data_IF_801586365924
#
_entry.id   IF_801586365924
#
_cell.length_a   1.000
_cell.length_b   1.000
_cell.length_c   1.000
_cell.angle_alpha   90.00
_cell.angle_beta   90.00
_cell.angle_gamma   90.00
#
_symmetry.space_group_name_H-M   'P 1'
#
loop_
_entity.id
_entity.type
_entity.pdbx_description
1 polymer ?
#
# COMPACT_ATOMS: atom_id res chain seq x y z
N UNK A 1 11.64 13.58 11.77
CA UNK A 1 11.27 13.03 11.16
C UNK A 1 9.84 14.22 10.85
N UNK A 2 9.51 15.30 10.07
CA UNK A 2 8.49 16.06 10.26
C UNK A 2 7.03 15.61 10.57
N UNK A 3 5.91 16.46 11.59
CA UNK A 3 4.83 16.11 11.36
C UNK A 3 3.79 15.55 10.57
N UNK A 4 3.62 16.28 9.62
CA UNK A 4 3.66 16.43 8.41
C UNK A 4 3.64 14.72 7.29
N UNK A 5 4.76 14.43 7.49
CA UNK A 5 5.32 13.17 6.95
C UNK A 5 4.90 11.87 7.83
N UNK A 6 5.21 11.89 9.38
CA UNK A 6 3.94 11.08 9.79
C UNK A 6 2.79 11.03 9.58
N UNK A 7 2.26 12.06 9.35
CA UNK A 7 0.62 12.03 9.34
C UNK A 7 0.53 11.36 7.85
N UNK A 8 1.31 11.55 7.11
CA UNK A 8 0.96 11.61 5.58
C UNK A 8 0.96 9.84 5.20
N UNK A 9 1.93 9.56 6.08
CA UNK A 9 2.67 7.74 6.22
C UNK A 9 1.47 7.17 6.67
N UNK A 10 0.85 7.74 8.05
CA UNK A 10 -0.36 7.01 8.79
C UNK A 10 -1.89 7.28 7.74
N UNK A 11 -1.97 8.50 7.03
CA UNK A 11 -3.06 8.32 6.08
C UNK A 11 -2.81 7.58 5.23
N UNK A 12 -1.53 7.28 4.13
CA UNK A 12 -1.79 6.40 3.32
C UNK A 12 -2.05 5.02 3.89
N UNK A 13 -1.38 4.46 5.03
CA UNK A 13 -1.49 3.18 5.79
C UNK A 13 -2.52 2.70 6.16
N UNK A 14 -3.51 3.86 6.42
CA UNK A 14 -5.16 3.74 6.50
C UNK A 14 -5.71 3.15 5.14
N UNK A 15 -5.39 4.45 4.06
CA UNK A 15 -6.05 3.98 3.12
C UNK A 15 -5.91 2.77 2.45
N UNK A 16 -5.29 2.23 2.43
CA UNK A 16 -4.49 0.77 2.24
C UNK A 16 -5.69 -0.02 2.67
N UNK A 17 -5.46 0.06 3.70
CA UNK A 17 -5.98 -1.19 4.42
C UNK A 17 -7.87 -0.97 4.75
N UNK A 18 -8.07 0.08 4.50
CA UNK A 18 -9.62 0.49 4.11
C UNK A 18 -10.65 0.54 3.03
N UNK A 19 -9.41 1.27 2.29
CA UNK A 19 -9.68 0.76 0.49
C UNK A 19 -9.76 -0.01 -0.54
N UNK A 20 -10.53 0.18 -1.32
CA UNK A 20 -10.85 -0.77 -2.31
C UNK A 20 -9.36 -0.66 -2.64
N UNK A 21 -8.60 -1.91 -3.18
CA UNK A 21 -8.09 -2.29 -4.08
C UNK A 21 -8.16 -3.11 -4.88
N UNK A 22 -7.50 -2.54 -6.20
CA UNK A 22 -8.20 -3.31 -7.73
C UNK A 22 -7.24 -4.49 -7.72
N UNK A 23 -7.80 -5.59 -8.25
CA UNK A 23 -7.28 -6.46 -8.25
C UNK A 23 -6.87 -7.60 -7.30
N UNK A 24 -7.21 -7.42 -6.11
CA UNK A 24 -7.20 -8.07 -4.80
C UNK A 24 -8.43 -9.06 -4.60
N UNK A 25 -7.72 -10.40 -4.58
CA UNK A 25 -9.11 -11.39 -4.50
C UNK A 25 -8.92 -11.70 -2.87
N UNK A 26 -8.30 -11.88 -2.00
CA UNK A 26 -8.18 -12.50 -1.22
C UNK A 26 -9.15 -11.21 -0.07
N UNK A 27 -10.41 -11.01 -0.31
CA UNK A 27 -10.92 -10.33 0.65
C UNK A 27 -12.03 -9.12 0.08
N UNK A 28 -12.53 -8.47 0.86
CA UNK A 28 -13.41 -6.78 1.16
C UNK A 28 -12.05 -5.94 1.28
N UNK A 29 -11.01 -5.77 1.98
CA UNK A 29 -9.73 -5.24 1.84
C UNK A 29 -8.67 -5.86 2.33
N UNK A 30 -7.72 -5.19 3.13
CA UNK A 30 -6.39 -5.49 2.96
C UNK A 30 -6.19 -5.54 4.82
N UNK A 31 -7.21 -4.82 5.41
CA UNK A 31 -7.30 -5.30 6.57
C UNK A 31 -7.37 -6.51 7.17
N UNK A 32 -7.99 -7.57 6.12
CA UNK A 32 -8.24 -8.90 6.51
C UNK A 32 -7.15 -9.26 6.84
N UNK A 33 -5.81 -8.79 6.65
CA UNK A 33 -4.58 -9.59 6.49
C UNK A 33 -3.62 -9.37 8.26
N UNK A 34 -4.38 -8.43 8.53
CA UNK A 34 -3.92 -7.83 10.04
C UNK A 34 -3.29 -6.45 10.32
N UNK A 35 -2.75 -6.64 10.81
CA UNK A 35 -2.18 -5.18 11.45
C UNK A 35 -0.69 -4.87 10.08
N UNK A 36 -0.57 -3.88 9.88
CA UNK A 36 0.79 -3.28 8.49
C UNK A 36 1.46 -3.22 9.62
N UNK A 37 2.56 -4.28 9.65
CA UNK A 37 3.99 -4.17 10.45
C UNK A 37 4.69 -2.65 9.62
N UNK A 38 4.93 -2.98 8.70
CA UNK A 38 5.87 -2.20 7.69
C UNK A 38 5.15 -0.94 6.16
N UNK A 39 5.20 -0.17 6.00
CA UNK A 39 4.83 0.16 4.75
C UNK A 39 5.84 0.98 4.10
N UNK A 40 6.31 0.89 2.55
CA UNK A 40 7.00 1.89 2.13
C UNK A 40 7.23 1.91 0.73
N UNK A 41 7.83 3.28 -0.15
CA UNK A 41 7.84 3.00 -1.32
C UNK A 41 9.39 2.33 -1.71
N UNK A 42 9.30 1.67 -2.78
CA UNK A 42 9.78 1.19 -3.63
C UNK A 42 10.12 1.33 -4.88
N UNK A 43 11.08 1.71 -5.38
CA UNK A 43 11.68 1.85 -6.70
C UNK A 43 12.15 0.56 -7.57
N UNK A 44 10.84 -0.11 -8.60
CA UNK A 44 11.53 -1.25 -9.09
C UNK A 44 11.90 -0.42 -10.94
N UNK A 45 12.98 -1.39 -11.05
CA UNK A 45 14.17 -1.16 -11.90
C UNK A 45 13.77 -2.08 -13.11
N UNK A 46 13.53 -1.48 -14.58
CA UNK A 46 14.68 -0.19 -15.11
C UNK A 46 13.12 0.69 -15.07
N UNK A 47 12.16 0.50 -14.99
CA UNK A 47 11.05 1.50 -15.11
C UNK A 47 10.93 2.56 -14.12
N UNK A 48 11.57 2.29 -13.03
CA UNK A 48 11.50 3.32 -11.63
C UNK A 48 9.96 3.52 -11.02
N UNK A 49 9.05 2.88 -11.40
CA UNK A 49 7.49 3.02 -11.00
C UNK A 49 7.90 2.93 -9.09
N UNK A 50 7.45 4.15 -9.21
CA UNK A 50 7.06 3.30 -7.21
C UNK A 50 5.82 2.75 -7.10
N UNK A 51 6.28 1.73 -6.43
CA UNK A 51 5.20 0.88 -5.71
C UNK A 51 5.38 0.30 -4.37
N UNK A 52 4.26 0.30 -3.39
CA UNK A 52 4.24 0.24 -1.91
C UNK A 52 4.31 -1.04 -1.74
N UNK A 53 5.20 -1.75 -0.98
CA UNK A 53 5.25 -2.51 -0.46
C UNK A 53 4.42 -2.64 1.05
N UNK A 54 3.79 -3.83 1.16
CA UNK A 54 2.88 -3.66 2.27
C UNK A 54 3.13 -5.07 3.66
N UNK A 55 3.78 -4.59 4.50
CA UNK A 55 4.43 -6.07 5.03
C UNK A 55 2.63 -6.13 6.16
N UNK A 56 2.37 -7.18 6.64
CA UNK A 56 1.64 -7.58 6.90
C UNK A 56 2.14 -8.95 7.90
N UNK A 57 1.65 -9.77 9.27
CA UNK A 57 1.81 -10.80 10.11
C UNK A 57 2.46 -11.60 9.10
N UNK A 58 1.92 -12.46 8.14
CA UNK A 58 2.41 -13.55 7.40
C UNK A 58 2.19 -13.73 5.80
N UNK A 59 1.80 -11.99 5.38
CA UNK A 59 1.58 -11.62 4.10
C UNK A 59 2.50 -10.29 3.91
N UNK A 60 3.26 -10.33 2.65
CA UNK A 60 3.57 -9.22 1.77
C UNK A 60 2.88 -8.97 0.72
N UNK A 61 2.25 -7.54 0.66
CA UNK A 61 1.62 -6.88 -0.76
C UNK A 61 2.60 -5.74 -0.96
N UNK A 62 2.32 -6.46 -2.02
CA UNK A 62 3.08 -5.37 -3.59
C UNK A 62 1.76 -4.43 -3.88
N UNK A 63 1.68 -3.15 -4.04
CA UNK A 63 0.97 -2.13 -4.78
C UNK A 63 1.86 -1.43 -5.42
N UNK A 64 0.72 -1.11 -6.91
CA UNK A 64 1.07 0.02 -7.63
C UNK A 64 0.02 1.20 -7.40
N UNK A 65 -0.06 2.17 -7.78
CA UNK A 65 -0.34 3.63 -7.87
C UNK A 65 -1.20 3.59 -9.19
N UNK A 66 -2.24 3.73 -9.53
CA UNK A 66 -2.82 3.98 -10.57
C UNK A 66 -2.71 5.48 -11.03
N UNK A 67 -2.23 5.77 -12.60
CA UNK A 67 -1.46 6.45 -13.17
C UNK A 67 -2.54 7.73 -12.71
N UNK A 68 -4.00 7.79 -12.36
CA UNK A 68 -4.31 8.93 -12.23
C UNK A 68 -4.02 9.18 -10.23
N UNK A 69 -3.46 8.60 -9.89
CA UNK A 69 -3.35 8.61 -8.52
C UNK A 69 -4.60 8.56 -7.57
N UNK A 70 -5.58 7.66 -8.00
CA UNK A 70 -6.76 7.25 -7.38
C UNK A 70 -7.11 5.86 -7.21
N UNK A 71 -6.33 5.04 -6.90
CA UNK A 71 -6.96 3.77 -6.18
C UNK A 71 -5.03 2.84 -6.07
N UNK A 72 -5.42 2.53 -5.58
CA UNK A 72 -4.24 1.42 -5.37
C UNK A 72 -4.38 -0.13 -6.06
N UNK A 73 -3.72 -0.95 -6.80
CA UNK A 73 -3.92 -1.81 -7.89
C UNK A 73 -2.61 -2.85 -7.63
N UNK A 74 -3.50 -4.05 -6.72
CA UNK A 74 -2.43 -5.19 -6.90
C UNK A 74 -1.68 -5.53 -7.75
N UNK A 75 -0.40 -6.08 -7.50
CA UNK A 75 0.53 -6.76 -8.52
C UNK A 75 1.07 -7.89 -7.79
#
# INVERSE_FOLDING_TARGET
ANCGSIRRQKELELEVITGRVHGWDGGETLGTLGDVIRMGSVALLPDHRDRYLVLFPTTLVMLAVSPRMSAFIFE
#
